data_IF_551020537470
#
_entry.id   IF_551020537470
#
_cell.length_a   1.000
_cell.length_b   1.000
_cell.length_c   1.000
_cell.angle_alpha   90.00
_cell.angle_beta   90.00
_cell.angle_gamma   90.00
#
_symmetry.space_group_name_H-M   'P 1'
#
loop_
_entity.id
_entity.type
_entity.pdbx_description
1 polymer ?
#
# COMPACT_ATOMS: atom_id res chain seq x y z
N UNK A 1 -13.76 9.93 -7.67
CA UNK A 1 -13.31 9.25 -8.20
C UNK A 1 -12.46 7.92 -8.37
N UNK A 2 -12.31 7.37 -9.38
CA UNK A 2 -12.28 5.90 -9.93
C UNK A 2 -10.60 5.64 -9.39
N UNK A 3 -10.31 4.74 -8.61
CA UNK A 3 -8.79 3.65 -8.50
C UNK A 3 -7.95 4.32 -10.07
N UNK A 4 -7.00 4.60 -9.80
CA UNK A 4 -6.06 4.91 -11.08
C UNK A 4 -5.15 3.43 -11.13
N UNK A 5 -4.97 3.19 -12.33
CA UNK A 5 -4.36 1.74 -12.60
C UNK A 5 -3.14 1.08 -11.88
N UNK A 6 -2.28 2.15 -11.46
CA UNK A 6 -1.52 1.79 -10.63
C UNK A 6 -1.46 2.26 -9.01
N UNK A 7 -2.40 2.66 -8.52
CA UNK A 7 -3.09 2.33 -7.20
C UNK A 7 -4.09 1.07 -7.02
N UNK A 8 -4.50 0.95 -7.97
CA UNK A 8 -4.92 -0.64 -8.13
C UNK A 8 -3.87 -2.03 -8.22
N UNK A 9 -3.15 -1.69 -8.70
CA UNK A 9 -1.28 -2.05 -9.05
C UNK A 9 -0.62 -2.52 -7.14
N UNK A 10 -1.15 -1.02 -6.71
CA UNK A 10 -0.40 -1.17 -5.42
C UNK A 10 -0.96 -2.28 -4.15
N UNK A 11 -2.49 -1.82 -4.56
CA UNK A 11 -3.76 -2.34 -3.43
C UNK A 11 -3.10 -4.19 -3.41
N UNK A 12 -2.61 -4.63 -5.02
CA UNK A 12 -3.14 -5.70 -5.33
C UNK A 12 -1.26 -6.41 -4.13
N UNK A 13 -0.65 -5.66 -4.74
CA UNK A 13 1.11 -5.82 -4.07
C UNK A 13 0.60 -6.25 -2.70
N UNK A 14 0.05 -5.10 -2.15
CA UNK A 14 -0.38 -4.92 -0.81
C UNK A 14 -0.78 -6.45 -0.17
N UNK A 15 -1.69 -6.50 -0.51
CA UNK A 15 -2.54 -7.53 -0.28
C UNK A 15 -2.20 -8.63 -0.26
N UNK A 16 -1.38 -9.06 -1.43
CA UNK A 16 -0.17 -10.46 -1.63
C UNK A 16 0.90 -10.64 -0.59
N UNK A 17 1.68 -9.11 -0.32
CA UNK A 17 2.82 -9.68 0.75
C UNK A 17 2.04 -9.40 1.76
N UNK A 18 0.53 -8.98 2.16
CA UNK A 18 0.35 -9.67 3.30
C UNK A 18 -0.25 -11.26 3.88
N UNK A 19 -1.09 -11.78 2.57
CA UNK A 19 -1.46 -13.11 2.69
C UNK A 19 0.20 -14.06 2.60
N UNK A 20 0.93 -13.39 1.78
CA UNK A 20 2.51 -14.17 2.10
C UNK A 20 2.96 -13.97 2.94
N UNK A 21 2.86 -13.05 3.70
CA UNK A 21 3.58 -13.05 5.11
C UNK A 21 2.75 -13.76 6.28
N UNK A 22 1.57 -13.44 6.09
CA UNK A 22 0.87 -14.01 7.52
C UNK A 22 -0.15 -15.52 7.39
N UNK A 23 0.20 -15.78 6.25
CA UNK A 23 -1.24 -16.72 5.57
C UNK A 23 -2.59 -16.63 6.36
N UNK A 24 -2.88 -15.73 6.09
CA UNK A 24 -4.42 -14.64 6.24
C UNK A 24 -4.97 -13.92 5.00
N UNK A 25 -6.31 -14.15 5.04
CA UNK A 25 -6.70 -13.29 4.22
C UNK A 25 -6.37 -12.09 3.90
N UNK A 26 -6.05 -10.75 3.54
CA UNK A 26 -5.60 -9.47 3.48
C UNK A 26 -7.27 -8.36 3.65
N UNK A 27 -8.26 -8.53 4.54
CA UNK A 27 -8.80 -7.95 4.87
C UNK A 27 -8.71 -6.67 5.59
N UNK A 28 -9.26 -5.46 5.25
CA UNK A 28 -8.51 -4.51 6.09
C UNK A 28 -9.19 -4.76 7.66
N UNK A 29 -9.68 -5.58 8.27
CA UNK A 29 -9.35 -5.58 9.34
C UNK A 29 -8.25 -6.39 10.03
N UNK A 30 -8.27 -7.84 8.67
CA UNK A 30 -6.92 -8.51 9.35
C UNK A 30 -5.70 -7.69 9.02
N UNK A 31 -5.27 -6.67 8.41
CA UNK A 31 -4.35 -5.85 8.32
C UNK A 31 -4.58 -4.96 9.46
N UNK A 32 -5.26 -4.16 9.30
CA UNK A 32 -5.48 -3.82 11.00
C UNK A 32 -4.91 -4.11 11.68
N UNK A 33 -5.29 -5.26 12.20
CA UNK A 33 -5.27 -5.15 13.94
C UNK A 33 -3.68 -6.07 13.77
N UNK A 34 -3.31 -6.63 12.69
CA UNK A 34 -2.01 -6.90 12.64
C UNK A 34 -0.61 -6.19 12.72
N UNK A 35 -1.15 -5.13 11.71
CA UNK A 35 -0.37 -3.70 11.97
C UNK A 35 -0.16 -2.77 13.15
N UNK A 36 -1.23 -2.36 13.73
CA UNK A 36 -1.49 -1.59 14.70
C UNK A 36 -0.81 -2.65 16.10
N UNK A 37 -0.89 -3.58 16.45
CA UNK A 37 -0.06 -4.98 17.09
C UNK A 37 1.19 -4.73 16.96
N UNK A 38 1.77 -4.46 15.76
CA UNK A 38 3.24 -4.33 15.65
C UNK A 38 3.92 -3.31 15.66
N UNK A 39 2.92 -2.01 15.29
CA UNK A 39 3.38 -0.66 15.08
C UNK A 39 2.91 0.25 15.96
N UNK A 40 3.51 1.22 16.78
CA UNK A 40 3.42 2.30 17.44
C UNK A 40 3.12 3.33 16.24
N UNK A 41 2.08 3.49 15.89
CA UNK A 41 1.87 4.19 14.63
C UNK A 41 0.15 5.03 14.72
N UNK A 42 0.12 6.02 14.30
CA UNK A 42 -1.58 6.43 14.21
C UNK A 42 -2.18 5.91 12.39
N UNK A 43 -1.78 5.17 12.06
CA UNK A 43 -2.57 4.36 10.88
C UNK A 43 -3.63 3.83 10.78
N UNK A 44 -5.16 4.46 10.70
CA UNK A 44 -6.42 4.40 10.97
C UNK A 44 -7.28 2.94 10.16
N UNK A 45 -8.11 2.25 10.77
CA UNK A 45 -8.49 1.25 9.98
C UNK A 45 -9.27 1.71 8.70
N UNK A 46 -9.64 3.00 8.70
CA UNK A 46 -10.42 3.23 7.57
C UNK A 46 -8.74 3.88 6.39
N UNK A 47 -7.41 4.04 6.91
CA UNK A 47 -6.54 4.51 6.13
C UNK A 47 -6.18 3.03 5.47
N UNK A 48 -6.17 2.32 6.12
CA UNK A 48 -5.77 0.78 5.82
C UNK A 48 -6.99 0.24 4.33
N UNK A 49 -8.06 0.53 4.59
CA UNK A 49 -8.94 0.02 3.71
C UNK A 49 -9.38 0.42 2.49
N UNK A 50 -8.81 2.08 2.86
CA UNK A 50 -8.49 2.88 1.45
C UNK A 50 -7.09 2.49 0.71
N UNK A 51 -6.10 2.06 1.05
CA UNK A 51 -4.86 1.38 0.66
C UNK A 51 -5.49 -0.64 0.15
N UNK A 52 -5.98 -0.94 0.87
CA UNK A 52 -6.65 -1.74 0.29
C UNK A 52 -7.51 -2.09 -1.32
N UNK A 53 -7.92 -0.77 -0.94
CA UNK A 53 -8.94 -0.55 -1.88
C UNK A 53 -9.13 0.29 -3.25
N UNK A 54 -7.33 0.60 -2.84
CA UNK A 54 -6.70 1.58 -4.40
C UNK A 54 -7.41 2.62 -4.52
N UNK A 55 -8.26 3.37 -3.36
CA UNK A 55 -8.87 4.41 -2.58
C UNK A 55 -7.53 5.84 -2.80
N UNK A 56 -6.45 5.37 -2.02
CA UNK A 56 -5.63 6.00 -1.92
C UNK A 56 -4.06 4.93 -1.88
N UNK A 57 -3.02 6.16 -1.67
CA UNK A 57 -1.65 5.42 -1.64
C UNK A 57 -0.94 5.78 -0.53
N UNK A 58 0.27 5.32 0.68
CA UNK A 58 0.43 5.35 1.60
C UNK A 58 1.68 6.42 0.94
N UNK A 59 2.31 7.34 1.87
CA UNK A 59 3.00 8.13 1.24
C UNK A 59 4.83 7.36 1.60
N UNK A 60 5.83 7.89 1.07
CA UNK A 60 7.58 7.22 0.71
C UNK A 60 7.61 6.84 2.38
N UNK A 61 7.78 7.70 3.05
CA UNK A 61 7.97 6.75 4.55
C UNK A 61 7.08 5.94 4.77
N UNK A 62 6.03 5.54 4.78
CA UNK A 62 5.36 5.35 5.16
C UNK A 62 5.19 3.46 4.00
N UNK A 63 5.07 3.47 3.05
CA UNK A 63 5.87 2.50 2.27
C UNK A 63 7.20 1.81 2.49
N UNK A 64 8.18 2.63 2.96
CA UNK A 64 9.43 1.88 3.80
C UNK A 64 9.04 1.60 4.91
N UNK A 65 8.13 1.60 6.30
CA UNK A 65 7.77 0.84 7.16
C UNK A 65 6.93 -0.35 6.48
N UNK A 66 6.15 -0.27 5.35
CA UNK A 66 5.59 -1.23 5.21
C UNK A 66 5.93 -2.66 4.63
N UNK A 67 7.15 -2.02 3.89
CA UNK A 67 7.67 -2.96 2.61
C UNK A 67 8.71 -3.77 3.99
N UNK A 68 9.35 -3.00 5.18
CA UNK A 68 10.38 -3.54 5.97
C UNK A 68 9.38 -4.61 6.88
N UNK A 69 8.20 -4.20 7.31
CA UNK A 69 7.42 -4.95 8.05
C UNK A 69 6.63 -6.39 7.26
N UNK A 70 6.05 -6.03 6.54
CA UNK A 70 5.85 -7.24 5.49
C UNK A 70 7.08 -7.81 4.48
N UNK A 71 8.14 -7.63 4.90
CA UNK A 71 9.48 -8.59 4.49
C UNK A 71 9.43 -8.86 2.70
N UNK A 72 8.97 -7.26 2.41
CA UNK A 72 9.04 -7.13 0.65
C UNK A 72 9.83 -6.15 0.39
N UNK A 73 10.75 -6.60 -0.49
CA UNK A 73 11.40 -5.45 -1.42
C UNK A 73 10.71 -4.41 -1.80
N UNK A 74 11.07 -2.99 -1.28
CA UNK A 74 10.52 -2.07 -1.40
C UNK A 74 10.47 -1.29 -2.40
N UNK A 75 11.14 -1.93 -4.06
CA UNK A 75 10.96 -1.64 -5.23
C UNK A 75 9.91 -2.56 -5.95
N UNK A 76 9.14 -3.56 -5.28
CA UNK A 76 7.96 -3.84 -5.70
C UNK A 76 6.78 -3.18 -5.74
N UNK A 77 6.68 -2.22 -4.08
CA UNK A 77 5.56 -0.76 -4.40
C UNK A 77 5.97 0.31 -5.28
N UNK A 78 7.44 0.29 -4.82
CA UNK A 78 8.10 1.43 -6.06
C UNK A 78 7.47 1.52 -7.54
N UNK A 79 8.20 0.32 -7.72
CA UNK A 79 7.55 0.35 -9.85
C UNK A 79 5.98 0.01 -9.95
N UNK A 80 4.83 0.37 -9.25
CA UNK A 80 3.41 0.36 -9.21
C UNK A 80 3.24 1.84 -9.06
N UNK A 81 3.91 2.87 -8.50
CA UNK A 81 3.20 4.04 -8.17
C UNK A 81 4.44 4.98 -8.48
N UNK A 82 5.66 5.09 -8.86
CA UNK A 82 6.13 5.81 -9.76
C UNK A 82 5.69 6.14 -11.27
N UNK A 83 5.25 5.15 -12.02
CA UNK A 83 4.43 5.43 -12.91
C UNK A 83 3.22 5.82 -12.95
N UNK A 84 2.71 6.53 -11.95
CA UNK A 84 1.87 7.81 -11.94
C UNK A 84 2.05 9.12 -11.68
N UNK A 85 3.58 9.58 -10.86
CA UNK A 85 4.04 10.31 -10.64
C UNK A 85 4.87 11.27 -11.56
N UNK A 86 5.12 10.33 -12.84
CA UNK A 86 6.11 10.72 -13.85
C UNK A 86 4.97 11.13 -14.99
N UNK A 87 3.93 10.69 -14.85
CA UNK A 87 2.70 10.94 -15.53
C UNK A 87 1.94 12.33 -15.03
N UNK A 88 1.74 12.28 -14.13
CA UNK A 88 1.40 13.69 -13.41
C UNK A 88 2.42 14.74 -13.49
N UNK A 89 3.87 14.88 -13.49
CA UNK A 89 4.67 15.67 -14.43
C UNK A 89 4.88 16.20 -15.57
N UNK A 90 4.04 15.33 -16.22
CA UNK A 90 4.33 15.58 -18.06
C UNK A 90 2.85 16.38 -18.08
N UNK A 91 3.59 17.74 -17.56
CA UNK A 91 2.24 18.99 -17.94
C UNK A 91 3.02 19.31 -19.52
N UNK A 92 2.83 19.32 -20.80
CA UNK A 92 3.02 20.17 -21.40
C UNK A 92 3.58 21.47 -21.35
N UNK A 93 4.89 22.35 -21.75
CA UNK A 93 5.45 23.00 -22.02
C UNK A 93 4.91 23.67 -23.38
#
# INVERSE_FOLDING_TARGET
DMPSKARIKFSAVLAKAFSDKFSIDPTPRNFYEKYHSAMEDDVSYETVRKWLNGESTPNFDRICVISKWLDIDLNKFLDVITLEQINLSADPI
#
